data_IF_886492905846
#
_entry.id   IF_886492905846
#
_cell.length_a   1.000
_cell.length_b   1.000
_cell.length_c   1.000
_cell.angle_alpha   90.00
_cell.angle_beta   90.00
_cell.angle_gamma   90.00
#
_symmetry.space_group_name_H-M   'P 1'
#
loop_
_entity.id
_entity.type
_entity.pdbx_description
1 polymer ?
#
# COMPACT_ATOMS: atom_id res chain seq x y z
N UNK A 1 -17.15 2.68 -1.03
CA UNK A 1 -16.60 4.21 -1.39
C UNK A 1 -17.05 5.50 -1.05
N UNK A 2 -18.61 5.71 -0.94
CA UNK A 2 -19.56 6.35 -0.65
C UNK A 2 -19.78 7.09 0.30
N UNK A 3 -19.23 6.81 1.40
CA UNK A 3 -18.95 7.41 3.15
C UNK A 3 -17.40 7.75 2.83
N UNK A 4 -16.66 7.47 2.21
CA UNK A 4 -15.30 7.75 2.35
C UNK A 4 -14.96 9.03 2.48
N UNK A 5 -15.48 10.12 1.13
CA UNK A 5 -15.57 11.53 1.18
C UNK A 5 -16.70 12.44 2.50
N UNK A 6 -17.35 11.94 2.84
CA UNK A 6 -18.08 12.36 3.77
C UNK A 6 -17.32 12.45 5.54
N UNK A 7 -16.20 11.03 5.54
CA UNK A 7 -15.27 11.14 6.69
C UNK A 7 -14.30 11.76 6.67
N UNK A 8 -13.89 11.85 5.84
CA UNK A 8 -12.45 12.68 5.26
C UNK A 8 -13.23 14.51 5.70
N UNK A 9 -14.52 14.76 4.96
CA UNK A 9 -14.98 16.28 5.42
C UNK A 9 -14.66 16.72 6.89
N UNK A 10 -15.26 15.72 7.79
CA UNK A 10 -15.89 15.75 9.30
C UNK A 10 -14.04 15.09 10.05
N UNK A 11 -13.56 14.83 9.45
CA UNK A 11 -12.25 14.02 10.12
C UNK A 11 -12.37 13.17 10.68
N UNK A 12 -13.54 12.16 10.84
CA UNK A 12 -13.74 11.19 11.17
C UNK A 12 -12.97 9.86 10.33
N UNK A 13 -12.49 10.17 9.56
CA UNK A 13 -11.68 8.78 8.38
C UNK A 13 -10.38 8.52 9.12
N UNK A 14 -9.85 9.29 9.84
CA UNK A 14 -8.66 9.47 11.03
C UNK A 14 -8.99 8.40 12.33
N UNK A 15 -10.23 8.26 12.51
CA UNK A 15 -10.75 7.27 13.71
C UNK A 15 -10.81 5.92 12.73
N UNK A 16 -11.09 6.20 11.85
CA UNK A 16 -11.00 4.72 11.25
C UNK A 16 -10.17 4.17 10.89
N UNK A 17 -8.91 4.68 10.65
CA UNK A 17 -7.74 4.49 10.05
C UNK A 17 -7.10 4.02 11.18
N UNK A 18 -7.00 4.38 12.50
CA UNK A 18 -6.39 3.57 13.22
C UNK A 18 -7.42 2.60 14.09
N UNK A 19 -8.58 2.44 13.64
CA UNK A 19 -9.62 1.64 14.31
C UNK A 19 -9.11 0.31 13.13
N UNK A 20 -8.82 0.37 11.95
CA UNK A 20 -8.39 -0.85 11.46
C UNK A 20 -6.78 -1.20 11.65
N UNK A 21 -6.33 -0.07 12.02
CA UNK A 21 -4.74 -0.30 12.35
C UNK A 21 -5.05 -1.52 13.77
N UNK A 22 -5.72 -0.84 14.66
CA UNK A 22 -5.96 -1.57 16.04
C UNK A 22 -6.12 -2.99 15.66
N UNK A 23 -7.36 -3.56 14.76
CA UNK A 23 -7.47 -4.46 13.98
C UNK A 23 -6.22 -5.21 13.33
N UNK A 24 -5.77 -4.90 12.81
CA UNK A 24 -4.65 -5.31 12.06
C UNK A 24 -3.59 -5.70 13.40
N UNK A 25 -3.33 -5.04 13.94
CA UNK A 25 -2.30 -5.27 15.24
C UNK A 25 -2.98 -6.35 16.24
N UNK A 26 -3.98 -6.42 15.87
CA UNK A 26 -4.41 -7.35 17.23
C UNK A 26 -4.28 -8.86 16.58
N UNK A 27 -5.07 -9.17 15.07
CA UNK A 27 -4.37 -10.38 14.58
C UNK A 27 -2.98 -10.12 14.30
N UNK A 28 -1.99 -10.00 14.23
CA UNK A 28 -0.55 -9.76 14.13
C UNK A 28 -0.65 -10.13 15.25
N UNK A 29 -1.03 -9.76 16.65
CA UNK A 29 -0.39 -10.33 17.82
C UNK A 29 -1.01 -11.88 17.90
N UNK A 30 -2.25 -11.93 17.66
CA UNK A 30 -2.82 -13.35 18.13
C UNK A 30 -2.13 -14.56 17.03
N UNK A 31 -1.73 -13.79 15.40
CA UNK A 31 -0.87 -15.23 14.85
C UNK A 31 0.25 -15.47 15.45
N UNK A 32 0.84 -14.14 16.34
CA UNK A 32 2.44 -14.48 16.84
C UNK A 32 2.24 -15.33 18.05
N UNK A 33 1.40 -15.10 18.27
CA UNK A 33 1.42 -15.89 20.16
C UNK A 33 0.91 -17.51 19.77
N UNK A 34 0.19 -17.76 18.91
CA UNK A 34 0.08 -18.80 18.41
C UNK A 34 0.88 -19.61 17.57
N UNK A 35 1.95 -18.79 17.67
CA UNK A 35 3.49 -19.29 16.35
C UNK A 35 2.86 -19.20 15.11
N UNK A 36 1.90 -18.41 14.64
CA UNK A 36 1.66 -18.24 13.31
C UNK A 36 2.56 -17.87 11.96
N UNK A 37 2.80 -17.79 11.18
CA UNK A 37 3.53 -16.89 10.34
C UNK A 37 2.74 -15.43 10.26
N UNK A 38 3.62 -14.90 10.93
CA UNK A 38 3.06 -13.39 10.45
C UNK A 38 3.71 -12.73 9.18
N UNK A 39 3.11 -12.06 8.30
CA UNK A 39 3.00 -11.60 6.91
C UNK A 39 3.16 -10.24 7.56
N UNK A 40 3.66 -9.36 6.75
CA UNK A 40 3.14 -7.69 6.57
C UNK A 40 2.30 -7.25 6.15
N UNK A 41 1.30 -6.08 6.35
CA UNK A 41 0.24 -6.26 6.01
C UNK A 41 -0.08 -4.49 6.06
N UNK A 42 -0.44 -4.05 4.94
CA UNK A 42 -0.66 -2.65 4.52
C UNK A 42 -1.70 -1.96 5.20
N UNK A 43 -1.90 -0.80 5.76
CA UNK A 43 -2.62 -0.28 6.34
C UNK A 43 -3.19 1.18 5.83
N UNK A 44 -4.42 1.11 5.23
CA UNK A 44 -4.41 2.71 4.73
C UNK A 44 -4.83 3.95 5.72
N UNK A 45 -3.84 4.94 5.42
CA UNK A 45 -3.69 6.46 6.14
C UNK A 45 -4.54 7.09 5.05
N UNK A 46 -5.49 8.16 5.57
CA UNK A 46 -5.95 9.17 4.79
C UNK A 46 -5.44 10.38 4.75
N UNK A 47 -5.09 11.08 3.99
CA UNK A 47 -4.50 12.89 3.94
C UNK A 47 -4.62 13.43 4.91
N UNK A 48 -5.93 13.13 5.84
CA UNK A 48 -6.46 13.85 6.94
C UNK A 48 -5.11 13.81 8.13
N UNK A 49 -4.38 12.71 8.21
CA UNK A 49 -3.19 12.58 9.18
C UNK A 49 -2.31 13.47 8.94
N UNK A 50 -2.00 14.03 7.83
CA UNK A 50 -0.73 15.25 7.39
C UNK A 50 -0.89 16.41 8.85
N UNK A 51 -2.19 16.71 8.54
CA UNK A 51 -2.52 17.61 9.63
C UNK A 51 -2.87 16.96 11.60
N UNK A 52 -2.53 16.20 11.41
CA UNK A 52 -2.70 15.38 12.85
C UNK A 52 -0.89 15.28 13.57
N UNK A 53 -0.63 16.39 14.21
CA UNK A 53 1.29 16.88 14.97
C UNK A 53 1.89 15.42 15.26
N UNK A 54 0.71 14.48 15.83
CA UNK A 54 1.24 13.16 16.52
C UNK A 54 0.68 12.08 15.73
N UNK A 55 0.67 12.16 14.77
CA UNK A 55 0.10 10.86 13.53
C UNK A 55 1.11 9.55 13.65
N UNK A 56 2.35 9.61 13.55
CA UNK A 56 3.42 8.88 14.25
C UNK A 56 3.59 8.15 15.29
N UNK A 57 3.77 9.28 16.42
CA UNK A 57 3.49 8.67 17.35
C UNK A 57 2.48 8.15 18.46
N UNK A 58 1.33 8.30 17.46
CA UNK A 58 -0.11 7.60 17.56
C UNK A 58 0.08 6.07 16.96
N UNK A 59 0.66 6.00 16.24
CA UNK A 59 1.06 4.55 15.28
C UNK A 59 1.99 3.71 16.39
N UNK A 60 3.42 4.74 16.44
CA UNK A 60 4.05 3.58 17.29
C UNK A 60 3.81 3.08 18.97
N UNK A 61 2.86 4.31 19.50
CA UNK A 61 2.59 3.67 20.75
C UNK A 61 1.56 2.27 20.35
N UNK A 62 0.99 2.36 19.56
CA UNK A 62 0.04 1.37 19.22
C UNK A 62 0.95 -0.03 19.14
N UNK A 63 1.74 -0.11 18.27
CA UNK A 63 2.84 -0.95 18.26
C UNK A 63 3.21 -1.41 19.17
N UNK A 64 4.05 -0.62 19.84
CA UNK A 64 4.34 -1.25 21.33
C UNK A 64 4.01 -1.78 22.02
N UNK A 65 2.52 -0.84 22.40
CA UNK A 65 1.36 -1.46 23.00
C UNK A 65 1.17 -2.92 22.95
N UNK A 66 1.54 -3.04 21.53
CA UNK A 66 0.83 -4.65 21.14
C UNK A 66 2.07 -5.73 20.69
N UNK A 67 3.26 -4.60 21.04
CA UNK A 67 4.46 -5.51 20.94
C UNK A 67 4.69 -6.04 19.68
N UNK A 68 4.34 -5.25 18.46
CA UNK A 68 4.37 -5.81 17.30
C UNK A 68 5.83 -5.08 16.23
N UNK A 69 6.43 -5.76 15.81
CA UNK A 69 8.15 -5.26 15.44
C UNK A 69 6.92 -3.69 14.04
N UNK A 70 8.01 -3.06 13.72
CA UNK A 70 7.49 -1.98 12.95
C UNK A 70 7.35 -2.72 11.28
N UNK A 71 8.26 -3.60 11.16
CA UNK A 71 8.37 -4.61 9.82
C UNK A 71 7.32 -5.13 9.19
N UNK A 72 6.11 -5.22 10.59
CA UNK A 72 4.89 -6.00 10.26
C UNK A 72 3.95 -5.16 9.67
N UNK A 73 4.14 -3.65 9.69
CA UNK A 73 3.20 -2.82 9.20
C UNK A 73 3.86 -2.05 7.97
N UNK A 74 3.18 -2.11 6.84
CA UNK A 74 2.86 -1.10 5.73
C UNK A 74 1.94 -0.14 5.63
N UNK A 75 2.44 1.21 5.50
CA UNK A 75 1.86 2.41 5.94
C UNK A 75 1.41 2.69 4.35
N UNK A 76 -0.04 2.55 4.17
CA UNK A 76 -0.54 3.02 2.52
C UNK A 76 -1.02 4.23 2.12
N UNK A 77 -0.30 5.33 1.59
CA UNK A 77 -0.89 6.42 1.41
C UNK A 77 -1.18 6.91 -0.26
N UNK A 78 -2.34 7.29 -0.53
CA UNK A 78 -2.78 7.43 -1.97
C UNK A 78 -2.29 8.95 -2.63
N UNK A 79 -1.92 8.85 -3.61
CA UNK A 79 -0.73 9.46 -4.44
C UNK A 79 -1.81 11.18 -4.26
N UNK A 80 -3.22 11.18 -3.87
CA UNK A 80 -3.19 12.64 -3.73
C UNK A 80 -2.97 13.25 -2.91
N UNK A 81 -2.34 12.74 -1.54
CA UNK A 81 -1.47 13.58 -1.07
C UNK A 81 -0.34 14.63 -0.80
N UNK A 82 0.52 13.54 -1.93
CA UNK A 82 1.32 14.83 -2.58
C UNK A 82 0.59 16.29 -3.20
N UNK A 83 -0.54 16.34 -3.69
CA UNK A 83 -1.41 17.99 -3.99
C UNK A 83 -1.17 18.75 -2.61
N UNK A 84 -0.64 18.70 -1.24
CA UNK A 84 -0.85 19.54 -0.28
C UNK A 84 0.31 19.94 0.13
N UNK A 85 0.79 20.01 1.55
CA UNK A 85 2.03 20.65 2.16
C UNK A 85 2.73 19.84 2.23
N UNK A 86 3.54 19.28 1.10
CA UNK A 86 4.98 18.64 0.87
C UNK A 86 5.55 18.42 2.20
N UNK A 87 5.93 19.53 2.87
CA UNK A 87 6.96 19.93 4.23
C UNK A 87 6.75 18.63 5.43
N UNK A 88 5.39 18.40 6.10
CA UNK A 88 4.72 18.02 6.93
C UNK A 88 4.56 16.65 6.30
N UNK A 89 4.38 16.51 5.30
CA UNK A 89 4.05 15.04 4.60
C UNK A 89 5.78 14.12 4.71
N UNK A 90 6.63 15.08 4.07
CA UNK A 90 8.20 14.65 4.19
C UNK A 90 8.72 14.04 5.55
N UNK A 91 8.05 14.74 6.13
CA UNK A 91 8.63 14.80 8.26
C UNK A 91 7.79 13.32 7.89
N UNK A 92 6.76 13.50 8.13
CA UNK A 92 5.87 11.98 8.96
C UNK A 92 6.25 10.77 8.15
N UNK A 93 6.51 11.06 6.92
CA UNK A 93 7.22 9.56 6.07
C UNK A 93 8.51 9.63 6.19
N UNK A 94 9.71 9.91 6.66
CA UNK A 94 10.77 9.79 6.75
C UNK A 94 10.40 9.44 8.50
N UNK A 95 9.96 9.81 9.27
CA UNK A 95 9.67 9.21 10.78
C UNK A 95 9.29 7.71 10.55
N UNK A 96 8.39 7.59 10.08
CA UNK A 96 7.61 6.18 9.91
C UNK A 96 9.00 5.03 9.13
N UNK A 97 9.29 5.70 8.04
CA UNK A 97 10.91 4.89 7.66
C UNK A 97 11.95 5.10 8.60
N UNK A 98 12.03 5.67 9.59
CA UNK A 98 13.42 5.20 10.80
C UNK A 98 12.68 4.55 11.64
N UNK A 99 11.40 4.47 12.03
CA UNK A 99 10.58 3.37 12.75
C UNK A 99 10.95 2.16 12.57
N UNK A 100 11.28 1.97 10.91
CA UNK A 100 10.99 0.63 10.78
C UNK A 100 9.75 0.22 9.85
N UNK A 101 9.05 1.03 9.75
CA UNK A 101 7.66 0.92 9.09
C UNK A 101 7.77 1.21 7.21
N UNK A 102 7.40 0.47 6.75
CA UNK A 102 7.45 0.23 5.16
C UNK A 102 6.34 1.43 4.97
N UNK A 103 6.26 2.25 3.86
CA UNK A 103 5.84 2.78 3.10
C UNK A 103 5.32 2.64 1.02
N UNK A 104 3.88 2.79 1.17
CA UNK A 104 3.44 2.17 -0.59
C UNK A 104 2.69 3.35 -1.06
N UNK A 105 2.91 3.82 -1.84
CA UNK A 105 2.45 4.93 -2.88
C UNK A 105 0.97 4.54 -3.50
N UNK A 106 0.01 4.33 -2.81
CA UNK A 106 -1.56 3.42 -3.58
C UNK A 106 -1.99 4.64 -4.88
N UNK A 107 -2.50 3.66 -5.50
CA UNK A 107 -3.15 4.42 -6.87
C UNK A 107 -2.51 5.22 -7.60
N UNK A 108 -1.31 5.14 -7.72
CA UNK A 108 -0.51 5.93 -8.79
C UNK A 108 -1.18 5.33 -10.16
N UNK A 109 -1.21 6.45 -10.44
CA UNK A 109 -1.30 6.65 -12.19
C UNK A 109 -3.33 7.04 -12.19
N UNK A 110 -3.64 7.04 -11.00
CA UNK A 110 -5.37 6.95 -11.48
C UNK A 110 -5.48 8.76 -11.74
N UNK A 111 -4.55 9.48 -10.87
CA UNK A 111 -4.93 11.26 -11.17
C UNK A 111 -4.10 11.90 -12.35
N UNK A 112 -3.76 12.82 -11.23
CA UNK A 112 -2.62 13.89 -11.99
C UNK A 112 -1.07 13.43 -11.59
N UNK A 113 -0.79 12.58 -11.84
CA UNK A 113 0.64 11.94 -11.35
C UNK A 113 1.70 12.71 -11.98
N UNK A 114 2.03 13.86 -11.48
CA UNK A 114 3.38 14.22 -11.99
C UNK A 114 4.61 12.72 -11.48
N UNK A 115 5.72 12.99 -12.53
CA UNK A 115 6.50 11.94 -11.96
C UNK A 115 7.91 12.55 -11.38
N UNK A 116 7.56 13.86 -11.08
CA UNK A 116 8.03 14.51 -10.30
C UNK A 116 7.52 13.78 -8.36
N UNK A 117 6.78 13.59 -8.34
CA UNK A 117 6.55 13.04 -7.04
C UNK A 117 7.53 11.93 -6.90
N UNK A 118 7.35 10.95 -8.28
CA UNK A 118 8.66 10.01 -7.78
C UNK A 118 9.81 10.52 -7.90
N UNK A 119 10.56 11.78 -8.11
CA UNK A 119 12.16 12.06 -8.37
C UNK A 119 11.94 12.67 -6.30
N UNK A 120 11.20 12.98 -5.56
CA UNK A 120 11.02 13.63 -3.96
C UNK A 120 10.52 12.48 -2.84
N UNK A 121 9.63 11.59 -3.42
CA UNK A 121 8.83 10.78 -2.18
C UNK A 121 9.62 9.38 -1.74
N UNK A 122 9.46 9.86 -0.29
CA UNK A 122 10.75 8.32 0.77
C UNK A 122 9.84 6.93 0.65
N UNK A 123 9.50 6.66 -0.46
CA UNK A 123 8.64 5.66 -0.29
C UNK A 123 9.20 4.17 -0.86
N UNK A 124 8.74 2.89 -0.21
CA UNK A 124 9.53 1.55 -0.55
C UNK A 124 8.60 0.93 -1.79
N UNK A 125 7.48 1.09 -2.00
CA UNK A 125 6.51 -0.02 -2.61
C UNK A 125 5.78 1.34 -3.72
N UNK A 126 5.98 0.92 -4.84
CA UNK A 126 4.90 2.08 -5.89
C UNK A 126 3.69 1.37 -6.04
N UNK A 127 2.37 1.23 -5.96
CA UNK A 127 1.32 0.30 -6.16
C UNK A 127 0.68 1.52 -7.41
N UNK A 128 0.71 0.54 -8.75
CA UNK A 128 0.78 0.65 -10.15
C UNK A 128 -1.16 0.58 -9.98
N UNK A 129 -1.67 1.35 -10.05
CA UNK A 129 -3.13 1.08 -10.63
C UNK A 129 -3.96 0.12 -11.34
N UNK A 130 -4.84 -0.47 -11.56
CA UNK A 130 -5.76 -1.39 -12.68
C UNK A 130 -5.24 -0.62 -13.86
N UNK A 131 -5.96 0.95 -13.94
CA UNK A 131 -6.13 1.03 -15.24
C UNK A 131 -5.07 0.99 -16.11
N UNK A 132 -3.60 1.06 -15.48
CA UNK A 132 -2.58 0.44 -16.81
C UNK A 132 -2.53 -0.38 -16.74
N UNK A 133 -3.58 -2.13 -16.71
CA UNK A 133 -3.87 -3.08 -17.24
C UNK A 133 -4.85 -3.30 -18.54
N UNK A 134 -5.97 -1.86 -17.76
CA UNK A 134 -7.21 -2.23 -18.75
C UNK A 134 -6.62 -1.91 -20.55
N UNK A 135 -5.96 -1.14 -20.51
CA UNK A 135 -4.91 -0.87 -21.98
C UNK A 135 -4.16 -1.83 -22.56
N UNK A 136 -4.24 -3.03 -21.99
CA UNK A 136 -3.14 -4.15 -22.70
C UNK A 136 -4.00 -4.82 -23.66
N UNK A 137 -4.70 -3.76 -25.26
CA UNK A 137 -4.72 -4.84 -25.77
C UNK A 137 -3.71 -4.67 -26.70
N UNK A 138 -3.64 -5.88 -28.43
CA UNK A 138 -2.66 -6.37 -28.74
C UNK A 138 -1.81 -5.30 -29.55
N UNK A 139 -2.78 -4.19 -29.96
CA UNK A 139 -2.18 -3.02 -31.04
C UNK A 139 -1.86 -2.04 -30.26
N UNK A 140 -2.27 -1.74 -28.84
CA UNK A 140 -1.92 -1.16 -28.15
C UNK A 140 -0.25 -0.59 -27.78
N UNK A 141 -0.39 1.12 -27.01
CA UNK A 141 1.34 1.13 -26.77
C UNK A 141 1.40 0.72 -25.14
N UNK A 142 0.14 0.51 -24.45
CA UNK A 142 0.63 0.19 -23.12
C UNK A 142 0.88 -0.57 -22.53
N UNK A 143 1.60 -2.22 -23.20
CA UNK A 143 2.37 -2.88 -23.00
C UNK A 143 3.94 -2.20 -22.48
N UNK A 144 4.38 -1.68 -23.67
CA UNK A 144 5.58 -1.08 -23.68
C UNK A 144 5.63 -0.21 -22.92
N UNK A 145 4.64 0.67 -22.96
CA UNK A 145 4.47 1.85 -21.65
C UNK A 145 5.04 1.39 -19.98
N UNK A 146 4.10 0.42 -19.78
CA UNK A 146 3.71 -0.22 -18.39
C UNK A 146 5.28 -1.06 -18.00
N UNK A 147 5.93 -1.00 -19.11
CA UNK A 147 7.48 -1.73 -19.15
C UNK A 147 8.07 -0.94 -19.01
N UNK A 148 8.47 -0.05 -19.57
CA UNK A 148 9.25 1.34 -19.13
C UNK A 148 8.94 1.80 -17.61
N UNK A 149 7.72 2.02 -17.38
CA UNK A 149 7.60 2.53 -16.59
C UNK A 149 8.25 1.78 -15.30
N UNK A 150 7.57 0.66 -15.24
CA UNK A 150 8.22 -0.37 -13.83
C UNK A 150 9.45 -0.19 -14.13
N UNK A 151 10.45 -0.40 -14.92
CA UNK A 151 11.93 -0.59 -14.88
C UNK A 151 12.25 0.73 -14.77
N UNK A 152 11.66 1.99 -15.10
CA UNK A 152 12.18 3.35 -14.22
C UNK A 152 12.13 3.47 -13.10
N UNK A 153 10.70 2.94 -12.43
CA UNK A 153 10.52 2.96 -10.37
C UNK A 153 11.52 1.96 -9.95
N UNK A 154 11.56 0.82 -10.68
CA UNK A 154 12.70 0.10 -9.90
C UNK A 154 14.32 0.79 -10.12
N UNK A 155 14.92 1.00 -10.96
CA UNK A 155 16.17 2.09 -11.41
C UNK A 155 16.12 3.00 -10.13
N UNK A 156 14.59 3.84 -9.79
CA UNK A 156 14.80 5.08 -8.78
C UNK A 156 15.16 4.25 -7.52
N UNK A 157 14.92 2.82 -7.10
CA UNK A 157 15.22 2.30 -5.92
C UNK A 157 13.80 1.64 -5.39
N UNK A 158 12.78 1.89 -5.70
CA UNK A 158 11.11 1.40 -5.51
C UNK A 158 11.10 -0.07 -6.17
N UNK A 159 10.41 -1.08 -5.33
CA UNK A 159 9.39 -1.86 -5.28
C UNK A 159 7.96 -1.61 -6.34
N UNK A 160 7.79 -2.63 -7.44
CA UNK A 160 6.55 -2.32 -7.75
C UNK A 160 5.31 -3.40 -7.88
N UNK A 161 4.11 -2.86 -7.24
CA UNK A 161 3.34 -3.71 -6.98
C UNK A 161 2.49 -3.08 -7.84
N UNK A 162 1.97 -3.97 -9.18
CA UNK A 162 0.53 -4.02 -9.83
C UNK A 162 -0.93 -4.70 -9.25
N UNK A 163 -1.89 -3.32 -8.66
CA UNK A 163 -2.80 -4.14 -8.85
C UNK A 163 -4.09 -4.28 -9.61
N UNK A 164 -5.16 -4.74 -9.36
CA UNK A 164 -6.31 -5.70 -9.91
C UNK A 164 -5.78 -6.19 -11.26
N UNK A 165 -5.04 -7.30 -10.94
CA UNK A 165 -4.55 -8.39 -11.76
C UNK A 165 -5.72 -9.57 -11.54
N UNK A 166 -6.24 -9.56 -12.93
CA UNK A 166 -7.73 -10.25 -12.97
C UNK A 166 -7.43 -11.86 -13.72
N UNK A 167 -6.41 -11.31 -15.09
CA UNK A 167 -5.85 -12.75 -16.10
C UNK A 167 -5.04 -13.36 -16.20
N UNK A 168 -4.58 -14.05 -16.64
CA UNK A 168 -3.15 -14.36 -17.03
C UNK A 168 -2.33 -13.87 -18.14
N UNK A 169 -3.04 -13.02 -18.76
CA UNK A 169 -2.56 -12.21 -19.88
C UNK A 169 -1.76 -11.33 -19.38
N UNK A 170 -2.34 -10.99 -18.02
CA UNK A 170 -2.15 -9.79 -17.49
C UNK A 170 -1.00 -9.94 -16.56
N UNK A 171 -0.74 -10.94 -15.44
CA UNK A 171 -0.30 -11.51 -14.77
C UNK A 171 1.42 -11.95 -16.39
N UNK A 172 1.35 -12.51 -17.10
CA UNK A 172 2.30 -12.63 -17.76
C UNK A 172 3.20 -11.13 -18.91
N UNK A 173 2.56 -10.32 -18.97
CA UNK A 173 2.80 -8.75 -19.07
C UNK A 173 3.20 -8.54 -17.92
N UNK A 174 3.20 -8.78 -16.88
CA UNK A 174 3.87 -7.60 -15.93
C UNK A 174 5.21 -8.69 -15.36
N UNK A 175 4.88 -10.25 -15.47
CA UNK A 175 6.13 -11.01 -15.56
C UNK A 175 7.24 -10.80 -16.85
N UNK A 176 6.80 -10.31 -17.55
CA UNK A 176 8.10 -9.41 -18.81
C UNK A 176 8.16 -8.23 -18.19
N UNK A 177 7.32 -7.15 -18.06
CA UNK A 177 7.65 -6.00 -17.38
C UNK A 177 8.97 -5.81 -15.88
N UNK A 178 8.72 -7.62 -15.59
CA UNK A 178 9.73 -7.61 -14.12
C UNK A 178 9.22 -7.05 -12.77
N UNK A 179 7.78 -6.94 -13.14
CA UNK A 179 6.67 -6.38 -11.87
C UNK A 179 7.52 -6.93 -10.58
N UNK A 180 7.85 -6.59 -9.32
CA UNK A 180 8.50 -7.63 -8.36
C UNK A 180 7.01 -7.92 -7.98
N UNK A 181 5.86 -7.22 -7.61
CA UNK A 181 4.41 -7.74 -6.64
C UNK A 181 3.14 -7.41 -7.93
N UNK A 182 2.34 -8.43 -7.36
CA UNK A 182 1.11 -8.73 -8.07
C UNK A 182 -0.50 -8.66 -7.39
N UNK A 183 -0.97 -7.86 -6.97
CA UNK A 183 -2.35 -8.13 -6.39
C UNK A 183 -3.62 -8.11 -7.39
N UNK A 184 -4.38 -8.78 -6.76
CA UNK A 184 -5.80 -9.01 -7.85
C UNK A 184 -6.41 -10.49 -7.56
N UNK A 185 -7.50 -10.78 -8.02
CA UNK A 185 -8.59 -11.17 -8.18
C UNK A 185 -8.26 -12.89 -8.82
N UNK A 186 -7.02 -12.66 -9.62
CA UNK A 186 -6.14 -13.91 -10.16
C UNK A 186 -5.80 -14.75 -9.15
N UNK A 187 -5.09 -14.20 -7.70
CA UNK A 187 -4.89 -14.71 -6.70
C UNK A 187 -5.75 -14.98 -5.57
N UNK A 188 -6.56 -14.07 -5.59
CA UNK A 188 -7.71 -14.20 -4.17
C UNK A 188 -8.43 -13.11 -4.14
N UNK A 189 -9.73 -13.22 -3.63
CA UNK A 189 -10.38 -12.00 -3.54
C UNK A 189 -10.37 -11.51 -2.00
N UNK A 190 -10.66 -10.49 -1.70
CA UNK A 190 -10.66 -9.99 -0.33
C UNK A 190 -11.57 -10.63 0.50
N UNK A 191 -11.23 -11.19 1.80
CA UNK A 191 -11.89 -12.62 2.56
C UNK A 191 -11.81 -12.16 4.29
N UNK A 192 -12.31 -12.33 4.94
CA UNK A 192 -12.38 -12.50 6.38
C UNK A 192 -11.17 -13.04 7.32
N UNK A 193 -10.93 -13.14 8.20
CA UNK A 193 -9.53 -13.18 8.77
C UNK A 193 -9.14 -14.94 8.79
N UNK A 194 -10.45 -15.31 8.65
CA UNK A 194 -10.39 -16.77 9.67
C UNK A 194 -10.13 -17.62 8.17
N UNK A 195 -10.74 -17.18 6.85
CA UNK A 195 -10.36 -17.61 5.18
C UNK A 195 -9.14 -17.22 5.19
N UNK A 196 -8.59 -16.08 5.44
CA UNK A 196 -7.24 -15.80 5.08
C UNK A 196 -6.51 -16.49 6.24
N UNK A 197 -6.51 -17.03 7.14
CA UNK A 197 -5.80 -17.69 8.13
C UNK A 197 -5.50 -19.13 7.22
N UNK A 198 -6.52 -19.46 6.36
CA UNK A 198 -6.36 -20.78 5.94
C UNK A 198 -5.53 -20.85 4.71
N UNK A 199 -5.89 -19.74 3.96
CA UNK A 199 -5.27 -19.40 2.41
C UNK A 199 -4.07 -19.22 2.94
N UNK A 200 -3.29 -18.61 3.73
CA UNK A 200 -1.70 -18.81 3.96
C UNK A 200 -1.53 -19.69 4.23
N UNK A 201 -1.81 -20.66 4.88
CA UNK A 201 -1.40 -22.03 5.97
C UNK A 201 -1.34 -22.68 4.20
N UNK A 202 -2.12 -22.67 3.09
CA UNK A 202 -2.41 -23.20 1.76
C UNK A 202 -1.59 -22.56 0.60
N UNK A 203 -1.40 -21.78 0.63
CA UNK A 203 -0.46 -20.95 -0.15
C UNK A 203 1.92 -21.19 0.40
N UNK A 204 1.58 -21.19 1.54
CA UNK A 204 2.76 -21.54 2.16
C UNK A 204 3.26 -23.16 1.89
N UNK A 205 2.40 -24.18 1.17
CA UNK A 205 2.79 -25.51 1.09
C UNK A 205 3.51 -25.40 0.09
#
# INVERSE_FOLDING_TARGET
>A
DSFIPIFEKNGFITKIDFTVLDQVLTYLRDAMDNGEEAVPISVNFSRSHNETPDFVEQILSRLQKKKIPPKYIEAEITESIFMLDLTALTHNLHKLKESGISISIDDFGSGYSSLNVLANVEADVIKLDRKFLSYAGEDSKAPIFVKYLIRMMKRMGYQVLAEGVETKEQLTLLHNAECDMVQGYYYAKPMPIPAFREFLKEFNK
#
